data_IF_975815397521
#
_entry.id   IF_975815397521
#
_cell.length_a   1.000
_cell.length_b   1.000
_cell.length_c   1.000
_cell.angle_alpha   90.00
_cell.angle_beta   90.00
_cell.angle_gamma   90.00
#
_symmetry.space_group_name_H-M   'P 1'
#
loop_
_entity.id
_entity.type
_entity.pdbx_description
1 polymer ?
#
# COMPACT_ATOMS: atom_id res chain seq x y z
N UNK A 1 -1.26 49.59 28.46
CA UNK A 1 -0.05 48.42 28.98
C UNK A 1 -0.05 47.67 28.46
N UNK A 2 0.20 47.13 27.15
CA UNK A 2 0.50 45.79 26.72
C UNK A 2 1.67 45.74 25.96
N UNK A 3 2.44 46.88 25.96
CA UNK A 3 4.05 47.04 25.42
C UNK A 3 4.84 46.90 26.54
N UNK A 4 5.03 47.00 27.53
CA UNK A 4 5.93 46.00 28.76
C UNK A 4 5.48 44.49 28.96
N UNK A 5 4.81 44.15 28.49
CA UNK A 5 4.92 42.62 28.77
C UNK A 5 5.41 42.14 27.58
N UNK A 6 5.71 42.42 26.36
CA UNK A 6 6.29 41.92 25.18
C UNK A 6 7.97 42.22 25.50
N UNK A 7 8.43 43.09 26.30
CA UNK A 7 9.82 43.07 26.62
C UNK A 7 10.75 42.06 27.90
N UNK A 8 9.79 41.29 28.73
CA UNK A 8 10.41 40.43 29.85
C UNK A 8 10.77 39.40 29.11
N UNK A 9 12.12 38.90 29.11
CA UNK A 9 12.92 37.62 28.97
C UNK A 9 11.64 36.26 29.13
N UNK A 10 10.78 36.23 30.53
CA UNK A 10 9.87 35.29 30.96
C UNK A 10 8.79 34.97 29.92
N UNK A 11 8.61 36.41 29.11
CA UNK A 11 7.33 35.67 28.20
C UNK A 11 7.77 35.81 26.79
N UNK A 12 8.88 35.68 26.27
CA UNK A 12 9.28 35.16 25.29
C UNK A 12 10.01 33.98 25.22
N UNK A 13 9.99 33.35 26.53
CA UNK A 13 10.36 32.20 27.19
C UNK A 13 8.96 30.82 27.04
N UNK A 14 7.88 31.47 27.40
CA UNK A 14 6.83 31.20 27.25
C UNK A 14 6.11 31.07 26.03
N UNK A 15 6.36 32.14 25.09
CA UNK A 15 6.00 31.91 23.36
C UNK A 15 6.75 30.68 23.02
N UNK A 16 8.15 31.08 23.26
CA UNK A 16 8.89 29.99 22.69
C UNK A 16 8.55 28.44 23.26
N UNK A 17 8.47 28.23 24.16
CA UNK A 17 8.23 26.60 24.80
C UNK A 17 6.34 26.37 23.79
N UNK A 18 5.41 27.42 23.50
CA UNK A 18 4.18 27.30 22.93
C UNK A 18 4.30 26.90 21.39
N UNK A 19 5.35 27.97 20.76
CA UNK A 19 5.49 27.26 19.44
C UNK A 19 6.39 26.19 19.29
N UNK A 20 7.45 25.81 19.93
CA UNK A 20 7.61 24.52 20.23
C UNK A 20 6.92 23.14 20.40
N UNK A 21 5.99 23.21 21.66
CA UNK A 21 5.00 22.66 21.88
C UNK A 21 3.90 22.48 20.51
N UNK A 22 3.52 23.67 20.03
CA UNK A 22 2.53 23.62 18.83
C UNK A 22 3.50 22.69 17.67
N UNK A 23 4.72 22.97 17.43
CA UNK A 23 5.41 22.41 16.20
C UNK A 23 5.44 21.08 16.21
N UNK A 24 5.92 20.57 17.52
CA UNK A 24 5.94 19.09 18.01
C UNK A 24 4.48 18.57 17.76
N UNK A 25 3.57 19.37 18.42
CA UNK A 25 1.82 18.52 18.22
C UNK A 25 1.31 18.35 16.10
N UNK A 26 2.33 19.30 16.02
CA UNK A 26 1.62 19.54 14.68
C UNK A 26 2.83 18.25 13.33
N UNK A 27 3.84 18.13 13.86
CA UNK A 27 4.90 17.19 13.34
C UNK A 27 3.73 15.02 13.69
N UNK A 28 3.70 15.38 15.08
CA UNK A 28 2.71 14.50 15.63
C UNK A 28 1.82 13.95 14.68
N UNK A 29 1.00 15.03 14.57
CA UNK A 29 -0.20 14.65 14.76
C UNK A 29 -0.63 14.23 12.99
N UNK A 30 0.32 15.15 12.35
CA UNK A 30 0.09 15.69 10.18
C UNK A 30 -1.50 15.58 10.27
N UNK A 31 -1.98 16.89 10.85
CA UNK A 31 -3.47 16.76 9.99
C UNK A 31 -3.67 17.52 8.71
N UNK A 32 -2.47 17.96 8.18
CA UNK A 32 -2.79 17.92 6.55
C UNK A 32 -2.39 16.91 5.50
N UNK A 33 -2.13 15.38 6.12
CA UNK A 33 -3.02 14.14 6.08
C UNK A 33 -4.14 14.15 5.41
N UNK A 34 -5.25 14.84 6.66
CA UNK A 34 -6.52 14.48 5.90
C UNK A 34 -6.73 15.07 4.40
N UNK A 35 -6.03 16.25 3.93
CA UNK A 35 -6.28 17.18 2.52
C UNK A 35 -5.32 16.75 2.16
N UNK A 36 -3.90 16.11 1.68
CA UNK A 36 -2.93 16.08 0.70
C UNK A 36 -3.12 14.92 0.09
N UNK A 37 -2.93 14.24 -1.00
CA UNK A 37 -2.18 13.40 -1.42
C UNK A 37 -0.92 13.44 -2.11
N UNK A 38 -1.20 12.15 -2.16
CA UNK A 38 0.71 11.62 -3.25
C UNK A 38 0.18 10.51 -4.16
N UNK A 39 0.19 10.92 -5.05
CA UNK A 39 0.21 10.05 -6.48
C UNK A 39 1.68 9.51 -6.75
N UNK A 40 2.02 8.73 -7.02
CA UNK A 40 3.07 7.38 -7.45
C UNK A 40 2.38 6.67 -9.18
N UNK A 41 3.67 6.69 -9.91
CA UNK A 41 3.55 6.04 -11.14
C UNK A 41 4.60 5.43 -11.22
N UNK A 42 4.48 4.25 -10.64
CA UNK A 42 5.53 3.38 -10.89
C UNK A 42 5.41 2.44 -12.02
N UNK A 43 6.22 2.01 -13.07
CA UNK A 43 6.44 1.56 -14.39
C UNK A 43 6.28 -0.34 -13.47
N UNK A 44 4.94 -1.05 -13.88
CA UNK A 44 4.24 -1.65 -13.43
C UNK A 44 4.53 -3.14 -14.66
N UNK A 45 5.05 -4.07 -14.03
CA UNK A 45 5.30 -5.12 -15.45
C UNK A 45 4.01 -5.67 -16.36
N UNK A 46 4.51 -5.74 -17.00
CA UNK A 46 3.89 -5.86 -18.80
C UNK A 46 3.79 -7.53 -18.57
N UNK A 47 2.51 -8.36 -17.74
CA UNK A 47 2.54 -9.48 -17.94
C UNK A 47 1.43 -9.61 -19.02
N UNK A 48 1.87 -10.29 -20.03
CA UNK A 48 0.87 -10.45 -21.20
C UNK A 48 -0.07 -11.29 -20.80
N UNK A 49 -1.58 -10.74 -20.56
CA UNK A 49 -2.74 -11.13 -20.61
C UNK A 49 -2.49 -11.90 -22.08
N UNK A 50 -3.43 -13.76 -22.08
CA UNK A 50 -3.44 -14.45 -22.86
C UNK A 50 -4.27 -13.47 -24.21
N UNK A 51 -3.48 -12.98 -25.40
CA UNK A 51 -4.33 -12.70 -26.65
C UNK A 51 -5.45 -13.29 -26.69
N UNK A 52 -6.49 -12.93 -26.87
CA UNK A 52 -8.23 -13.97 -27.49
C UNK A 52 -7.91 -13.91 -29.15
N UNK A 53 -7.77 -15.20 -29.30
CA UNK A 53 -7.43 -15.91 -30.36
C UNK A 53 -8.30 -15.12 -31.58
N UNK A 54 -7.26 -14.70 -33.07
CA UNK A 54 -7.98 -14.09 -34.01
C UNK A 54 -8.70 -15.24 -34.46
N UNK A 55 -10.27 -15.28 -35.01
CA UNK A 55 -10.48 -16.35 -35.99
C UNK A 55 -9.40 -16.59 -37.09
N UNK A 56 -8.70 -17.29 -37.47
CA UNK A 56 -7.80 -17.71 -38.64
C UNK A 56 -6.66 -18.39 -38.74
N UNK A 57 -6.46 -20.03 -38.76
CA UNK A 57 -5.29 -20.91 -39.20
C UNK A 57 -4.30 -20.38 -39.06
N UNK A 58 -3.02 -20.76 -38.13
CA UNK A 58 -1.61 -21.17 -39.11
C UNK A 58 -1.01 -21.94 -37.85
N UNK A 59 -1.08 -23.18 -38.25
CA UNK A 59 0.52 -24.43 -37.68
C UNK A 59 0.88 -24.12 -36.36
N UNK A 60 0.69 -24.89 -35.46
CA UNK A 60 2.09 -24.93 -34.14
C UNK A 60 3.39 -25.41 -34.29
N UNK A 61 4.15 -23.75 -34.50
CA UNK A 61 5.72 -24.02 -34.31
C UNK A 61 5.72 -23.52 -33.16
N UNK A 62 6.16 -24.68 -32.47
CA UNK A 62 6.89 -24.95 -30.65
C UNK A 62 7.39 -23.38 -30.62
N UNK A 63 7.15 -22.34 -29.73
CA UNK A 63 7.31 -21.36 -29.92
C UNK A 63 8.21 -21.52 -28.23
N UNK A 64 9.66 -21.09 -27.98
CA UNK A 64 10.31 -21.36 -26.63
C UNK A 64 9.67 -20.87 -25.79
N UNK A 65 9.71 -21.77 -24.86
CA UNK A 65 8.93 -21.14 -23.57
C UNK A 65 9.68 -20.10 -22.69
N UNK A 66 8.57 -19.04 -22.93
CA UNK A 66 9.00 -17.76 -22.57
C UNK A 66 9.11 -17.65 -21.36
N UNK A 67 10.44 -16.89 -20.85
CA UNK A 67 10.86 -16.58 -19.13
C UNK A 67 10.28 -15.61 -19.42
N UNK A 68 9.56 -14.86 -19.39
CA UNK A 68 8.53 -13.69 -19.57
C UNK A 68 8.01 -13.35 -18.27
N UNK A 69 7.64 -12.48 -17.59
CA UNK A 69 7.15 -12.21 -16.41
C UNK A 69 5.67 -12.91 -15.80
N UNK A 70 5.32 -13.16 -14.98
CA UNK A 70 4.67 -14.16 -14.85
C UNK A 70 3.56 -13.66 -13.90
N UNK A 71 1.90 -13.57 -14.10
CA UNK A 71 1.39 -13.20 -12.87
C UNK A 71 0.81 -14.68 -12.31
N UNK A 72 1.76 -14.36 -10.41
CA UNK A 72 1.25 -15.06 -9.36
C UNK A 72 -0.06 -14.99 -9.02
N UNK A 73 -0.80 -13.68 -8.64
CA UNK A 73 -2.08 -13.72 -8.40
C UNK A 73 -2.31 -12.50 -8.01
N UNK A 74 -3.61 -12.21 -7.91
CA UNK A 74 -4.72 -10.88 -8.23
C UNK A 74 -5.28 -10.90 -7.19
N UNK A 75 -5.67 -9.58 -6.95
CA UNK A 75 -7.92 -9.48 -6.61
C UNK A 75 -7.30 -7.56 -6.90
N UNK A 76 -8.98 -7.71 -6.28
CA UNK A 76 -9.26 -6.32 -6.04
C UNK A 76 -9.39 -5.91 -4.11
N UNK A 77 -9.61 -4.22 -4.87
CA UNK A 77 -9.65 -3.76 -3.09
C UNK A 77 -10.64 -3.86 -2.89
N UNK A 78 -11.20 -4.21 -1.60
CA UNK A 78 -12.23 -3.89 -0.94
C UNK A 78 -11.89 -2.93 0.13
N UNK A 79 -12.91 -1.53 0.74
CA UNK A 79 -12.93 -0.70 1.48
C UNK A 79 -12.72 -1.49 3.11
N UNK A 80 -12.17 -0.76 3.59
CA UNK A 80 -12.48 -1.19 5.36
C UNK A 80 -12.90 0.08 5.45
N UNK A 81 -11.71 0.50 6.55
CA UNK A 81 -11.66 1.96 7.82
C UNK A 81 -12.03 3.10 6.68
N UNK A 82 -11.42 3.14 5.48
CA UNK A 82 -11.23 3.68 4.20
C UNK A 82 -11.58 3.35 3.21
N UNK A 83 -12.34 4.85 2.41
CA UNK A 83 -12.71 3.96 0.56
C UNK A 83 -11.42 3.68 -0.05
N UNK A 84 -11.43 2.92 -0.50
CA UNK A 84 -10.45 2.31 -0.65
C UNK A 84 -10.16 1.31 -2.53
N UNK A 85 -9.55 1.55 -3.75
CA UNK A 85 -10.25 1.57 -4.99
C UNK A 85 -8.57 0.98 -5.38
N UNK A 86 -8.72 -0.31 -6.38
CA UNK A 86 -7.65 -0.13 -7.56
C UNK A 86 -7.39 -1.68 -7.51
N UNK A 87 -6.54 -2.23 -7.79
CA UNK A 87 -6.04 -3.65 -7.54
C UNK A 87 -4.75 -4.07 -6.85
N UNK A 88 -4.35 -5.60 -6.30
CA UNK A 88 -3.00 -5.65 -6.10
C UNK A 88 -2.56 -6.94 -6.60
N UNK A 89 -1.86 -7.40 -7.27
CA UNK A 89 -1.17 -8.51 -7.88
C UNK A 89 0.22 -8.66 -7.55
N UNK A 90 0.02 -9.89 -7.53
CA UNK A 90 2.36 -10.44 -7.36
C UNK A 90 2.37 -11.00 -8.70
N UNK A 91 3.30 -10.34 -8.67
CA UNK A 91 4.21 -10.96 -10.14
C UNK A 91 5.30 -11.73 -9.93
N UNK A 92 6.08 -12.64 -10.48
CA UNK A 92 7.07 -13.17 -11.17
C UNK A 92 7.82 -12.63 -11.83
N UNK A 93 9.17 -11.27 -11.97
CA UNK A 93 9.87 -10.94 -13.00
C UNK A 93 10.38 -11.97 -14.02
N UNK A 94 11.35 -11.22 -15.09
CA UNK A 94 11.82 -12.25 -15.64
C UNK A 94 13.00 -12.59 -15.32
N UNK A 95 13.93 -11.53 -14.04
CA UNK A 95 14.90 -12.36 -13.16
C UNK A 95 14.46 -13.07 -12.26
N UNK A 96 13.26 -14.02 -12.00
CA UNK A 96 12.73 -14.60 -11.33
C UNK A 96 12.37 -14.06 -9.75
N UNK A 97 12.65 -13.18 -9.65
CA UNK A 97 12.24 -12.00 -8.32
C UNK A 97 10.61 -12.07 -8.50
N UNK A 98 10.17 -11.97 -7.46
CA UNK A 98 8.70 -11.81 -6.96
C UNK A 98 8.64 -10.15 -6.52
N UNK A 99 7.29 -9.64 -7.06
CA UNK A 99 6.88 -7.84 -6.43
C UNK A 99 5.70 -8.17 -6.22
N UNK A 100 5.35 -7.64 -4.99
CA UNK A 100 3.58 -6.62 -5.50
C UNK A 100 3.52 -5.45 -5.96
N UNK A 101 2.50 -5.97 -7.17
CA UNK A 101 2.15 -4.46 -7.52
C UNK A 101 0.83 -4.05 -6.79
N UNK A 102 0.83 -2.75 -6.73
CA UNK A 102 -0.95 -2.11 -6.43
C UNK A 102 -1.04 -1.52 -8.03
N UNK A 103 -1.92 -1.31 -8.28
CA UNK A 103 -2.81 -0.52 -9.57
C UNK A 103 -3.60 -0.39 -9.36
N UNK A 104 -3.14 1.20 -10.10
CA UNK A 104 -4.31 2.37 -9.49
C UNK A 104 -5.13 2.50 -8.63
N UNK A 105 -4.10 2.01 -7.49
CA UNK A 105 -4.56 2.35 -6.12
C UNK A 105 -5.42 3.90 -6.03
N UNK A 106 -6.55 3.97 -4.89
CA UNK A 106 -6.96 5.47 -4.51
C UNK A 106 -7.79 4.88 -3.40
N UNK A 107 -6.88 6.01 -2.04
CA UNK A 107 -7.25 5.77 -0.86
C UNK A 107 -7.17 6.83 -0.28
N UNK A 108 -7.88 7.25 1.08
CA UNK A 108 -7.37 7.74 2.17
C UNK A 108 -5.82 7.97 2.79
N UNK A 109 -5.07 9.05 2.64
CA UNK A 109 -4.01 9.45 3.57
C UNK A 109 -4.09 9.44 5.08
N UNK A 110 -2.89 8.46 5.20
CA UNK A 110 -2.79 7.56 6.87
C UNK A 110 -1.33 8.12 7.30
N UNK A 111 -1.50 8.45 8.64
CA UNK A 111 -0.23 9.14 9.28
C UNK A 111 1.03 8.03 9.25
N UNK A 112 0.83 6.74 8.84
CA UNK A 112 2.03 5.44 9.28
C UNK A 112 1.63 4.15 8.21
N UNK A 113 1.12 4.43 7.13
CA UNK A 113 0.46 3.18 6.29
C UNK A 113 1.31 2.54 5.75
N UNK A 114 1.55 1.36 5.80
CA UNK A 114 2.15 0.10 5.57
C UNK A 114 1.37 -0.79 4.28
N UNK A 115 2.30 -1.56 3.52
CA UNK A 115 1.90 -2.46 2.56
C UNK A 115 2.53 -4.24 3.08
N UNK A 116 1.54 -4.70 3.37
CA UNK A 116 1.86 -5.87 4.26
C UNK A 116 1.35 -7.18 3.36
N UNK A 117 2.02 -8.11 2.94
CA UNK A 117 1.06 -9.45 2.89
C UNK A 117 0.50 -10.12 3.99
N UNK A 118 -0.31 -10.82 4.03
CA UNK A 118 -0.65 -11.41 5.32
C UNK A 118 -1.68 -12.66 4.81
N UNK A 119 -2.06 -13.74 5.72
CA UNK A 119 -2.62 -14.93 5.83
C UNK A 119 -4.14 -14.94 5.88
N UNK A 120 -4.58 -13.83 6.75
CA UNK A 120 -5.75 -12.98 7.14
C UNK A 120 -6.63 -13.21 5.61
N UNK A 121 -7.96 -13.80 6.24
CA UNK A 121 -8.93 -13.54 5.29
C UNK A 121 -9.52 -12.25 4.83
N UNK A 122 -9.84 -11.55 3.58
CA UNK A 122 -10.36 -10.06 3.44
C UNK A 122 -11.70 -10.28 3.92
N UNK A 123 -11.95 -9.45 5.15
CA UNK A 123 -14.06 -9.47 5.63
C UNK A 123 -14.24 -8.02 5.23
N UNK A 124 -15.38 -7.98 5.07
CA UNK A 124 -15.99 -6.99 4.93
C UNK A 124 -16.91 -6.16 6.32
N UNK A 125 -16.48 -4.90 6.02
CA UNK A 125 -16.94 -4.43 8.04
C UNK A 125 -16.48 -4.41 8.75
N UNK A 126 -16.60 -3.58 9.55
CA UNK A 126 -15.68 -3.45 10.86
C UNK A 126 -15.17 -3.82 11.65
N UNK A 127 -15.61 -5.57 11.58
CA UNK A 127 -14.78 -6.99 12.41
C UNK A 127 -13.76 -7.21 11.13
N UNK A 128 -13.42 -6.74 10.19
CA UNK A 128 -12.37 -6.90 9.19
C UNK A 128 -11.41 -6.27 9.02
N UNK A 129 -11.60 -4.87 9.71
CA UNK A 129 -10.43 -3.63 10.10
C UNK A 129 -9.12 -4.11 10.62
N UNK A 130 -9.53 -5.16 11.76
CA UNK A 130 -8.30 -5.14 13.06
C UNK A 130 -7.78 -6.79 12.78
N UNK A 131 -8.19 -7.27 12.27
CA UNK A 131 -7.86 -8.83 11.95
C UNK A 131 -6.36 -9.05 11.28
N UNK A 132 -5.55 -8.11 10.53
CA UNK A 132 -4.80 -8.57 10.20
C UNK A 132 -3.08 -8.56 10.92
N UNK A 133 -3.08 -8.05 12.27
CA UNK A 133 -2.25 -8.36 13.21
C UNK A 133 -1.69 -9.29 13.79
N UNK A 134 -3.47 -10.13 13.68
CA UNK A 134 -3.77 -11.64 14.55
C UNK A 134 -2.79 -12.62 13.38
N UNK A 135 -2.55 -12.92 12.84
CA UNK A 135 -1.81 -13.47 12.00
C UNK A 135 -0.29 -13.61 11.42
N UNK A 136 0.45 -14.33 10.45
CA UNK A 136 1.36 -14.25 9.72
C UNK A 136 1.29 -12.91 8.75
N UNK A 137 1.98 -12.25 8.51
CA UNK A 137 2.00 -10.66 8.01
C UNK A 137 3.73 -10.65 7.50
N UNK A 138 3.85 -10.05 5.75
CA UNK A 138 5.23 -9.37 5.74
C UNK A 138 5.24 -7.71 5.76
N UNK A 139 5.89 -7.53 6.38
CA UNK A 139 5.84 -5.83 6.14
C UNK A 139 6.24 -5.44 4.80
N UNK A 140 6.02 -5.20 3.44
CA UNK A 140 6.51 -4.88 2.42
C UNK A 140 7.43 -3.62 2.12
N UNK A 141 7.04 -2.65 3.22
CA UNK A 141 7.53 -1.34 3.26
C UNK A 141 6.41 -0.25 3.53
N UNK A 142 6.66 0.59 3.96
CA UNK A 142 5.60 2.03 3.63
C UNK A 142 4.96 2.04 2.77
N UNK A 143 3.60 2.84 2.63
CA UNK A 143 2.58 3.24 1.12
C UNK A 143 3.80 4.59 0.26
N UNK A 144 4.42 4.31 -0.43
CA UNK A 144 4.87 5.37 -1.06
C UNK A 144 3.97 6.32 -1.17
N UNK A 145 2.70 6.12 -1.82
CA UNK A 145 1.59 7.53 -2.00
C UNK A 145 0.22 6.40 -1.86
N UNK A 146 -0.83 7.18 -1.40
CA UNK A 146 -2.44 7.13 -1.39
C UNK A 146 -2.91 7.01 -2.73
N UNK A 147 -2.45 7.13 -4.01
CA UNK A 147 -3.11 7.05 -4.92
C UNK A 147 -1.79 6.57 -6.05
N UNK A 148 -2.41 5.92 -7.46
CA UNK A 148 -1.61 5.38 -8.43
C UNK A 148 -0.90 3.78 -8.22
N UNK A 149 0.11 3.98 -9.10
CA UNK A 149 0.83 2.47 -9.32
C UNK A 149 2.13 2.32 -8.37
N UNK A 150 2.06 1.15 -7.81
CA UNK A 150 3.31 1.44 -7.07
C UNK A 150 3.86 -0.34 -6.78
N UNK A 151 4.92 -0.42 -6.96
CA UNK A 151 5.82 -2.01 -6.64
C UNK A 151 6.43 -2.08 -5.33
N UNK A 152 6.32 -2.88 -5.15
CA UNK A 152 6.61 -3.64 -3.82
C UNK A 152 7.96 -5.13 -3.96
N UNK A 153 9.04 -4.67 -3.61
CA UNK A 153 9.95 -6.05 -3.46
C UNK A 153 9.35 -6.79 -3.02
N UNK A 154 9.47 -8.01 -2.89
CA UNK A 154 9.00 -9.10 -1.99
C UNK A 154 10.23 -10.19 -1.86
N UNK A 155 11.03 -9.69 -0.70
CA UNK A 155 12.66 -10.23 -0.36
C UNK A 155 12.71 -11.57 -0.52
N UNK A 156 13.96 -12.31 -1.40
CA UNK A 156 13.96 -12.78 -1.71
C UNK A 156 14.40 -14.01 -0.20
N UNK A 157 13.67 -15.33 -0.83
CA UNK A 157 13.52 -16.33 0.60
C UNK A 157 12.42 -15.78 1.34
N UNK A 158 11.90 -14.98 1.00
CA UNK A 158 10.45 -14.64 1.97
C UNK A 158 9.27 -15.61 1.96
N UNK A 159 8.85 -16.75 2.29
CA UNK A 159 7.65 -17.90 2.68
C UNK A 159 6.98 -17.00 2.24
N UNK A 160 6.30 -16.67 1.66
CA UNK A 160 4.91 -15.86 0.97
C UNK A 160 3.73 -17.23 1.00
N UNK A 161 4.08 -18.50 0.91
CA UNK A 161 2.81 -19.21 0.68
C UNK A 161 2.13 -19.34 1.78
N UNK A 162 0.59 -19.29 1.20
CA UNK A 162 -0.48 -18.85 2.13
C UNK A 162 -0.84 -17.73 2.78
N UNK A 163 0.07 -16.58 2.37
CA UNK A 163 -0.41 -15.34 2.29
C UNK A 163 -1.47 -14.85 1.12
N UNK A 164 -2.48 -14.97 2.03
CA UNK A 164 -3.58 -14.66 0.71
C UNK A 164 -4.15 -13.37 0.38
N UNK A 165 -3.80 -12.76 0.67
CA UNK A 165 -4.51 -11.17 1.43
C UNK A 165 -3.23 -10.00 1.34
N UNK A 166 -3.86 -8.71 0.87
CA UNK A 166 -2.70 -7.71 0.93
C UNK A 166 -3.56 -6.79 1.73
N UNK A 167 -3.44 -5.79 2.75
CA UNK A 167 -3.57 -4.91 3.75
C UNK A 167 -2.79 -3.60 3.54
N UNK A 168 -3.75 -2.67 3.32
CA UNK A 168 -3.02 -1.40 3.38
C UNK A 168 -3.56 -0.82 4.88
N UNK A 169 -2.34 -0.85 5.97
CA UNK A 169 -2.19 -1.27 7.09
C UNK A 169 -1.72 -0.27 7.51
N UNK A 170 -2.45 0.64 8.59
CA UNK A 170 -2.32 1.94 9.01
C UNK A 170 -1.38 1.22 10.71
N UNK A 171 -0.12 1.44 10.82
CA UNK A 171 0.49 0.89 11.87
C UNK A 171 0.20 1.67 13.26
N UNK A 172 -0.16 2.59 13.07
CA UNK A 172 -0.26 3.66 14.50
C UNK A 172 -1.52 3.53 14.92
N UNK A 173 -2.50 2.80 14.01
CA UNK A 173 -3.95 3.00 14.79
C UNK A 173 -4.45 1.65 14.53
N UNK A 174 -3.65 0.42 14.52
CA UNK A 174 -3.96 -0.80 14.23
C UNK A 174 -5.17 -1.20 13.08
N UNK A 175 -5.71 -0.80 12.20
CA UNK A 175 -6.71 -0.63 11.08
C UNK A 175 -6.12 -0.73 9.88
N UNK A 176 -6.90 -1.35 8.88
CA UNK A 176 -6.80 -1.86 7.47
C UNK A 176 -7.91 -0.43 7.03
N UNK A 177 -7.09 0.08 5.98
CA UNK A 177 -7.90 1.27 5.09
C UNK A 177 -8.49 0.48 4.15
N UNK A 178 -8.16 -0.76 3.65
CA UNK A 178 -8.23 -1.42 2.77
C UNK A 178 -7.65 -2.68 2.13
N UNK A 179 -8.47 -3.71 2.17
CA UNK A 179 -7.36 -5.01 1.62
C UNK A 179 -7.76 -5.63 0.20
N UNK A 180 -6.67 -6.65 -0.23
CA UNK A 180 -7.07 -7.26 -1.33
C UNK A 180 -7.35 -8.96 -1.35
N UNK A 181 -7.78 -9.70 -1.35
CA UNK A 181 -7.84 -11.12 -1.44
C UNK A 181 -6.75 -11.04 -2.79
N UNK A 182 -5.91 -12.63 -2.77
CA UNK A 182 -4.89 -12.82 -3.88
C UNK A 182 -5.33 -14.02 -4.35
N UNK A 183 -5.99 -14.15 -5.43
CA UNK A 183 -6.21 -15.50 -6.17
C UNK A 183 -5.30 -15.74 -7.21
N UNK A 184 -4.86 -17.20 -7.01
CA UNK A 184 -3.70 -17.81 -7.49
C UNK A 184 -4.16 -17.18 -9.40
N UNK A 185 -3.48 -16.94 -10.16
CA UNK A 185 -3.56 -16.97 -11.88
C UNK A 185 -3.72 -17.96 -12.11
N UNK A 186 -4.63 -18.54 -13.25
CA UNK A 186 -4.72 -19.50 -14.01
C UNK A 186 -3.80 -19.44 -14.90
#
# INVERSE_FOLDING_TARGET
MSIRLLRAPLTWVAVAVLAAGAATGLYWFQPWKLVTDTEVHEKLTAVSAEPAPPPGTATPAAAPASTGPVLVSRGDFVSHEHETRGGARVVRTADGRHRLELVGLDTSNGPDLQVWLTDQPVRTGPSGWHVFDDGRHVALGPLKGNRGDQAYEIPAGTDFSGLTSVSIWCERFAVSFGAAPLTAAG
#
